data_IF_618729236789
#
_entry.id   IF_618729236789
#
_cell.length_a   1.000
_cell.length_b   1.000
_cell.length_c   1.000
_cell.angle_alpha   90.00
_cell.angle_beta   90.00
_cell.angle_gamma   90.00
#
_symmetry.space_group_name_H-M   'P 1'
#
loop_
_entity.id
_entity.type
_entity.pdbx_description
1 polymer ?
#
# COMPACT_ATOMS: atom_id res chain seq x y z
N UNK A 1 6.34 -1.07 -18.22
CA UNK A 1 5.14 -0.33 -18.84
C UNK A 1 6.03 0.76 -19.27
N UNK A 2 5.84 0.71 -20.62
CA UNK A 2 5.77 2.02 -21.07
C UNK A 2 4.90 2.74 -21.17
N UNK A 3 5.27 4.27 -20.35
CA UNK A 3 4.13 5.48 -20.42
C UNK A 3 4.64 6.37 -21.66
N UNK A 4 4.39 6.57 -22.45
CA UNK A 4 4.60 8.28 -23.56
C UNK A 4 4.50 8.99 -22.42
N UNK A 5 5.43 9.62 -22.40
CA UNK A 5 5.59 10.85 -21.21
C UNK A 5 6.50 12.31 -22.02
N UNK A 6 5.58 13.18 -21.88
CA UNK A 6 6.30 14.18 -22.58
C UNK A 6 6.47 15.27 -21.53
N UNK A 7 7.17 16.53 -21.29
CA UNK A 7 7.47 17.46 -20.54
C UNK A 7 7.33 18.59 -20.84
N UNK A 8 6.47 19.25 -19.89
CA UNK A 8 6.56 20.96 -19.93
C UNK A 8 7.48 21.43 -19.14
N UNK A 9 8.86 22.03 -20.17
CA UNK A 9 9.22 23.14 -19.82
C UNK A 9 9.16 24.70 -19.67
N UNK A 10 10.13 25.29 -18.47
CA UNK A 10 10.07 26.68 -18.58
C UNK A 10 10.79 27.50 -19.34
N UNK A 11 11.03 28.83 -19.12
CA UNK A 11 11.05 29.49 -20.47
C UNK A 11 12.77 29.11 -20.80
N UNK A 12 13.15 28.81 -19.49
CA UNK A 12 15.17 28.32 -19.86
C UNK A 12 14.94 26.94 -20.28
N UNK A 13 14.10 25.85 -20.11
CA UNK A 13 14.14 24.76 -21.07
C UNK A 13 14.43 23.98 -19.84
N UNK A 14 14.29 23.86 -18.37
CA UNK A 14 13.80 23.18 -17.36
C UNK A 14 12.70 22.64 -17.15
N UNK A 15 12.20 20.93 -17.20
CA UNK A 15 11.49 20.62 -16.88
C UNK A 15 10.56 20.88 -15.68
N UNK A 16 9.08 21.24 -15.73
CA UNK A 16 8.54 21.96 -14.67
C UNK A 16 7.37 20.67 -14.33
N UNK A 17 6.82 19.79 -15.36
CA UNK A 17 5.45 19.19 -15.00
C UNK A 17 5.94 18.33 -16.06
N UNK A 18 5.17 17.03 -16.10
CA UNK A 18 5.25 15.64 -16.70
C UNK A 18 3.75 15.65 -16.94
N UNK A 19 3.86 15.73 -18.45
CA UNK A 19 2.16 15.40 -19.17
C UNK A 19 2.22 14.12 -19.68
N UNK A 20 0.92 13.50 -19.65
CA UNK A 20 0.75 12.22 -20.12
C UNK A 20 -0.78 12.02 -20.48
N UNK A 21 -1.54 11.08 -21.47
CA UNK A 21 -2.70 10.72 -21.43
C UNK A 21 -3.31 10.70 -19.78
N UNK A 22 -4.45 11.07 -19.62
CA UNK A 22 -5.28 10.86 -19.17
C UNK A 22 -5.80 9.49 -18.38
N UNK A 23 -5.24 8.17 -19.53
CA UNK A 23 -6.08 7.26 -19.45
C UNK A 23 -4.63 6.35 -19.06
N UNK A 24 -3.48 6.89 -19.39
CA UNK A 24 -1.79 6.53 -19.15
C UNK A 24 -2.12 6.91 -17.10
N UNK A 25 -2.68 8.10 -16.82
CA UNK A 25 -2.67 8.66 -15.27
C UNK A 25 -3.62 7.60 -15.17
N UNK A 26 -4.90 6.87 -15.23
CA UNK A 26 -5.94 6.65 -14.74
C UNK A 26 -5.42 5.46 -14.45
N UNK A 27 -4.41 4.52 -15.38
CA UNK A 27 -3.43 3.01 -15.42
C UNK A 27 -2.64 2.90 -14.40
N UNK A 28 -2.13 4.67 -13.88
CA UNK A 28 -1.21 4.56 -12.90
C UNK A 28 -1.37 4.59 -11.54
N UNK A 29 -2.97 5.18 -11.81
CA UNK A 29 -3.34 5.30 -10.28
C UNK A 29 -3.89 4.07 -10.13
N UNK A 30 -3.95 3.33 -10.96
CA UNK A 30 -5.02 2.08 -9.99
C UNK A 30 -3.60 1.13 -10.07
N UNK A 31 -2.52 1.18 -10.50
CA UNK A 31 -1.69 0.49 -10.05
C UNK A 31 -0.95 0.41 -8.94
N UNK A 32 -0.91 1.76 -8.98
CA UNK A 32 0.11 2.44 -7.56
C UNK A 32 -1.12 1.66 -6.16
N UNK A 33 -2.50 2.07 -6.48
CA UNK A 33 -3.57 1.55 -5.52
C UNK A 33 -3.23 0.40 -5.01
N UNK A 34 -3.10 -0.82 -6.15
CA UNK A 34 -3.18 -2.11 -6.26
C UNK A 34 -1.84 -2.16 -5.29
N UNK A 35 -0.69 -2.12 -5.72
CA UNK A 35 0.55 -2.33 -4.47
C UNK A 35 0.86 -1.48 -3.32
N UNK A 36 -0.16 -0.67 -3.27
CA UNK A 36 -0.16 -0.24 -1.95
C UNK A 36 -1.17 -0.98 -1.10
N UNK A 37 -2.30 -1.62 -1.35
CA UNK A 37 -2.87 -2.53 -0.77
C UNK A 37 -2.39 -3.61 -0.91
N UNK A 38 -1.64 -4.01 -1.81
CA UNK A 38 -0.79 -5.55 -1.21
C UNK A 38 0.46 -5.65 -0.30
N UNK A 39 0.46 -4.34 -0.30
CA UNK A 39 1.72 -3.80 0.46
C UNK A 39 1.16 -4.20 2.11
N UNK A 40 -0.17 -2.94 2.37
CA UNK A 40 -0.41 -2.96 3.26
C UNK A 40 -1.24 -4.80 3.87
N UNK A 41 -1.05 -5.60 3.24
CA UNK A 41 -1.84 -6.67 3.87
C UNK A 41 -0.46 -7.20 4.06
N UNK A 42 0.18 -7.56 3.13
CA UNK A 42 1.93 -7.80 3.48
C UNK A 42 2.15 -7.61 5.06
N UNK A 43 2.07 -6.11 5.56
CA UNK A 43 2.43 -5.84 6.21
C UNK A 43 1.64 -6.18 8.09
N UNK A 44 -0.11 -6.02 7.26
CA UNK A 44 -0.88 -6.64 7.86
C UNK A 44 -0.51 -7.74 8.72
N UNK A 45 0.18 -9.39 8.03
CA UNK A 45 -0.08 -10.15 7.85
C UNK A 45 0.86 -10.82 8.72
N UNK A 46 2.38 -9.97 8.26
CA UNK A 46 3.52 -10.27 9.22
C UNK A 46 3.69 -9.37 10.27
N UNK A 47 2.13 -8.38 11.13
CA UNK A 47 2.52 -8.06 12.28
C UNK A 47 2.03 -9.40 13.02
N UNK A 48 0.26 -10.02 12.42
CA UNK A 48 -0.21 -11.01 12.49
C UNK A 48 0.50 -12.07 13.19
N UNK A 49 1.20 -12.25 12.14
CA UNK A 49 2.43 -13.83 11.97
C UNK A 49 2.73 -13.42 13.42
N UNK A 50 3.57 -12.13 13.89
CA UNK A 50 4.38 -11.63 14.99
C UNK A 50 3.93 -12.17 16.17
N UNK A 51 2.79 -11.37 16.21
CA UNK A 51 1.50 -11.54 17.27
C UNK A 51 1.27 -13.10 17.85
N UNK A 52 0.83 -14.26 16.69
CA UNK A 52 0.58 -15.37 16.93
C UNK A 52 1.97 -16.15 17.62
N UNK A 53 3.27 -15.47 17.10
CA UNK A 53 4.61 -16.31 18.00
C UNK A 53 4.46 -16.21 18.96
N UNK A 54 4.51 -14.74 19.72
CA UNK A 54 4.23 -14.21 20.94
C UNK A 54 3.30 -14.60 22.08
N UNK A 55 2.22 -15.09 21.22
CA UNK A 55 1.36 -15.94 22.02
C UNK A 55 1.66 -17.10 22.07
N UNK A 56 2.44 -18.03 21.18
CA UNK A 56 2.51 -19.33 21.42
C UNK A 56 3.96 -19.58 22.45
N UNK A 57 4.62 -18.02 22.49
CA UNK A 57 6.17 -17.87 23.35
C UNK A 57 5.33 -17.51 24.89
N UNK A 58 4.22 -17.73 25.02
CA UNK A 58 3.18 -16.59 26.86
C UNK A 58 3.87 -15.72 26.62
N UNK A 59 4.07 -14.74 25.99
CA UNK A 59 4.88 -13.55 26.20
C UNK A 59 3.25 -12.51 25.69
N UNK A 60 2.01 -12.82 25.24
CA UNK A 60 0.86 -12.17 25.02
C UNK A 60 -0.24 -12.85 25.14
N UNK A 61 -1.25 -12.67 25.81
CA UNK A 61 -2.33 -13.76 25.99
C UNK A 61 -2.86 -14.23 24.52
N UNK A 62 -3.34 -14.81 24.48
CA UNK A 62 -4.14 -15.53 23.57
C UNK A 62 -5.82 -14.98 24.18
N UNK A 63 -6.53 -14.77 22.83
CA UNK A 63 -8.10 -14.09 22.70
C UNK A 63 -8.79 -15.28 22.74
N UNK A 64 -9.67 -15.58 23.71
CA UNK A 64 -11.25 -16.36 23.63
C UNK A 64 -12.19 -16.17 22.38
N UNK A 65 -12.82 -17.02 21.95
CA UNK A 65 -14.31 -16.42 21.23
C UNK A 65 -14.90 -15.61 21.84
N UNK A 66 -15.04 -15.66 23.45
CA UNK A 66 -15.94 -14.79 24.09
C UNK A 66 -15.30 -13.55 23.57
N UNK A 67 -14.41 -12.87 24.09
CA UNK A 67 -13.72 -12.24 24.04
C UNK A 67 -13.63 -11.24 22.57
N UNK A 68 -12.93 -12.00 21.95
CA UNK A 68 -13.14 -11.15 20.62
C UNK A 68 -14.47 -10.59 20.07
N UNK A 69 -15.69 -11.95 20.34
CA UNK A 69 -17.25 -11.84 20.16
C UNK A 69 -17.71 -10.14 20.57
N UNK A 70 -17.17 -9.29 22.25
CA UNK A 70 -17.37 -8.42 22.55
C UNK A 70 -17.03 -7.55 22.72
N UNK A 71 -15.37 -7.23 21.29
CA UNK A 71 -14.50 -6.32 21.08
C UNK A 71 -15.58 -5.25 20.75
N UNK A 72 -16.69 -4.88 20.00
CA UNK A 72 -17.16 -3.88 19.56
C UNK A 72 -18.32 -2.92 20.19
#
# INVERSE_FOLDING_TARGET
MKINIDYLNDQNGNPKAVQLSIAEWQRLQKKLLYYEQKLKIRSDLAEAFDDVAHMQQGKKPKQSLTEFLNEL
#
